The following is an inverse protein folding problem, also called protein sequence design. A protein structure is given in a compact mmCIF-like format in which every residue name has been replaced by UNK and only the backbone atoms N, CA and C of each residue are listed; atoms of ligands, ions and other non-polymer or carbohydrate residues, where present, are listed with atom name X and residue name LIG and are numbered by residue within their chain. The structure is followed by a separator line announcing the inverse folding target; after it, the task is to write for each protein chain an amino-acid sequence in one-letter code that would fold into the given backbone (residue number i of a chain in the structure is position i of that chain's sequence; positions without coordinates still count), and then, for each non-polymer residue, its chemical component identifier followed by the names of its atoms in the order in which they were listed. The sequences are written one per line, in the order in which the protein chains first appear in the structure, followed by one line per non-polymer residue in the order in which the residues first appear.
data_IF_018319070223
#
_entry.id   IF_018319070223
#
_cell.length_a   1.000
_cell.length_b   1.000
_cell.length_c   1.000
_cell.angle_alpha   90.00
_cell.angle_beta   90.00
_cell.angle_gamma   90.00
#
_symmetry.space_group_name_H-M   'P 1'
#
loop_
_entity.id
_entity.type
_entity.pdbx_description
1 polymer ?
#
# COMPACT_ATOMS: atom_id res chain seq x y z
N UNK A 1 8.65 -7.83 4.52
CA UNK A 1 8.44 -8.14 3.42
C UNK A 1 8.55 -9.65 3.09
N UNK A 2 7.94 -10.42 4.03
CA UNK A 2 8.09 -12.32 3.10
C UNK A 2 7.23 -12.63 2.44
N UNK A 3 6.06 -12.06 1.54
CA UNK A 3 5.44 -11.68 0.25
C UNK A 3 6.00 -11.17 -0.82
N UNK A 4 6.81 -11.49 -1.76
CA UNK A 4 7.82 -11.08 -2.71
C UNK A 4 7.14 -11.39 -4.15
N UNK A 5 7.64 -10.74 -5.12
CA UNK A 5 7.77 -10.94 -6.60
C UNK A 5 6.54 -11.54 -7.18
N UNK A 6 6.28 -12.99 -7.68
CA UNK A 6 5.08 -13.56 -7.99
C UNK A 6 4.59 -14.40 -6.77
N UNK A 7 4.95 -13.66 -4.95
CA UNK A 7 4.50 -14.07 -4.13
C UNK A 7 3.19 -12.73 -3.60
N UNK A 8 4.00 -11.69 -4.60
CA UNK A 8 3.08 -10.08 -3.80
C UNK A 8 1.67 -10.67 -3.57
N UNK A 9 1.13 -10.94 -2.70
CA UNK A 9 0.81 -9.65 -1.87
C UNK A 9 -0.74 -8.39 -3.06
N UNK A 10 -1.82 -8.69 -2.97
CA UNK A 10 -2.31 -7.21 -3.33
C UNK A 10 -2.71 -6.58 -2.09
N UNK A 11 -2.86 -5.32 -3.05
CA UNK A 11 -3.37 -4.06 -2.37
C UNK A 11 -5.02 -4.08 -1.50
N UNK A 12 -5.97 -4.91 -2.13
CA UNK A 12 -7.27 -5.27 -1.61
C UNK A 12 -8.37 -3.98 -2.66
N UNK A 13 -8.00 -3.22 -3.48
CA UNK A 13 -8.99 -1.92 -3.91
C UNK A 13 -9.54 -2.35 -5.50
N UNK A 14 -8.72 -3.34 -6.00
CA UNK A 14 -9.13 -3.54 -6.94
C UNK A 14 -10.29 -4.36 -7.29
N UNK A 15 -10.85 -4.56 -8.87
CA UNK A 15 -12.34 -5.79 -9.17
C UNK A 15 -13.34 -5.17 -8.29
N UNK A 16 -13.84 -3.69 -7.64
CA UNK A 16 -14.60 -3.54 -6.90
C UNK A 16 -14.95 -3.95 -5.11
N UNK A 17 -13.94 -4.85 -4.69
CA UNK A 17 -13.60 -5.00 -3.83
C UNK A 17 -13.80 -3.73 -2.51
N UNK A 18 -13.25 -3.15 -2.76
CA UNK A 18 -13.08 -1.83 -1.96
C UNK A 18 -14.09 -1.04 -1.83
N UNK A 19 -15.37 -1.13 -3.00
CA UNK A 19 -16.92 -0.68 -2.66
C UNK A 19 -17.49 -1.87 -1.47
N UNK A 20 -17.11 -2.94 -2.45
CA UNK A 20 -18.11 -3.83 -1.93
C UNK A 20 -17.50 -4.32 -0.72
N UNK A 21 -17.09 -4.47 -0.37
CA UNK A 21 -15.74 -5.00 0.80
C UNK A 21 -14.92 -4.52 1.62
N UNK A 22 -15.02 -3.24 2.47
CA UNK A 22 -14.18 -2.44 2.46
C UNK A 22 -13.46 -2.65 3.82
N UNK A 23 -13.52 -3.82 4.62
CA UNK A 23 -12.77 -3.85 5.95
C UNK A 23 -12.39 -5.29 4.90
N UNK A 24 -11.98 -5.55 3.93
CA UNK A 24 -11.36 -6.77 3.44
C UNK A 24 -9.98 -5.88 3.02
N UNK A 25 -10.61 -5.29 1.95
CA UNK A 25 -9.77 -4.17 1.55
C UNK A 25 -8.88 -3.61 2.25
N UNK A 26 -9.39 -3.10 3.32
CA UNK A 26 -8.55 -2.21 4.41
C UNK A 26 -7.52 -3.54 4.94
N UNK A 27 -8.21 -4.53 5.13
CA UNK A 27 -7.26 -5.59 6.05
C UNK A 27 -6.15 -5.65 5.11
N UNK A 28 -6.18 -6.22 3.92
CA UNK A 28 -5.28 -6.65 2.69
C UNK A 28 -3.95 -5.72 2.72
N UNK A 29 -4.65 -4.30 2.83
CA UNK A 29 -3.55 -3.53 2.84
C UNK A 29 -2.93 -2.89 4.15
N UNK A 30 -3.39 -3.06 4.72
CA UNK A 30 -2.65 -3.37 6.39
C UNK A 30 -1.53 -4.28 6.77
N UNK A 31 -2.32 -5.31 6.19
CA UNK A 31 -0.92 -6.63 6.46
C UNK A 31 0.11 -6.43 5.36
N UNK A 32 -0.10 -5.79 4.35
CA UNK A 32 1.16 -5.26 3.39
C UNK A 32 2.33 -4.14 3.70
N UNK A 33 1.23 -2.98 4.37
CA UNK A 33 1.93 -1.93 5.11
C UNK A 33 2.77 -2.73 5.93
N UNK A 34 2.74 -3.40 6.52
CA UNK A 34 2.85 -4.61 8.23
C UNK A 34 4.71 -5.10 7.65
N UNK A 35 3.72 -5.64 6.26
CA UNK A 35 5.19 -6.34 6.06
C UNK A 35 6.35 -5.45 5.43
N UNK A 36 6.27 -4.33 5.02
CA UNK A 36 6.71 -2.93 4.22
C UNK A 36 7.64 -2.96 5.57
N UNK A 37 6.99 -2.14 6.75
CA UNK A 37 7.76 -1.98 7.56
C UNK A 37 8.56 -2.96 8.92
N UNK A 38 8.56 -4.16 8.40
CA UNK A 38 9.07 -5.22 8.88
C UNK A 38 10.37 -5.44 7.99
N UNK A 39 10.59 -4.92 7.00
CA UNK A 39 11.84 -4.33 6.23
C UNK A 39 13.25 -3.34 6.68
N UNK A 40 12.22 -2.27 7.33
CA UNK A 40 13.06 -1.43 7.60
C UNK A 40 12.85 -0.11 6.32
N UNK A 41 12.36 -0.55 5.57
CA UNK A 41 11.63 0.75 4.49
C UNK A 41 10.84 1.95 5.00
N UNK A 42 11.29 2.93 4.30
CA UNK A 42 10.98 4.49 5.01
C UNK A 42 9.85 4.83 4.16
N UNK A 43 9.50 3.72 3.46
CA UNK A 43 8.37 4.37 1.74
C UNK A 43 8.27 3.19 1.28
N UNK A 44 6.56 3.23 0.90
CA UNK A 44 6.41 2.13 -0.12
C UNK A 44 5.71 3.02 -1.47
N UNK A 45 6.37 2.47 -2.64
CA UNK A 45 5.87 2.84 -3.80
C UNK A 45 5.39 2.02 -4.76
N UNK A 46 4.64 2.49 -5.81
CA UNK A 46 3.46 2.14 -6.60
C UNK A 46 3.64 2.71 -8.21
N UNK A 47 2.73 1.83 -8.78
CA UNK A 47 2.55 2.72 -10.00
C UNK A 47 0.84 2.57 -10.25
N UNK A 48 0.55 2.26 -9.31
CA UNK A 48 -0.70 2.00 -9.49
C UNK A 48 -1.88 2.97 -8.66
N UNK A 49 -2.67 3.54 -8.90
CA UNK A 49 -3.25 4.80 -8.08
C UNK A 49 -4.16 4.60 -7.47
N UNK A 50 -4.83 3.07 -7.36
CA UNK A 50 -5.82 1.98 -6.25
C UNK A 50 -4.73 1.84 -5.34
N UNK A 51 -3.80 1.20 -5.65
CA UNK A 51 -3.01 0.59 -4.92
C UNK A 51 -2.41 2.21 -3.36
N UNK A 52 -1.86 3.34 -4.29
CA UNK A 52 -1.59 4.62 -3.23
C UNK A 52 -2.78 4.58 -2.56
N UNK A 53 -4.04 5.13 -3.32
CA UNK A 53 -5.23 5.30 -2.51
C UNK A 53 -5.16 4.38 -1.21
N UNK A 54 -5.35 3.39 -1.55
CA UNK A 54 -6.18 2.33 -0.64
C UNK A 54 -4.61 1.96 0.67
N UNK A 55 -3.06 2.17 -0.08
CA UNK A 55 -2.40 1.90 1.43
C UNK A 55 -2.74 3.83 2.03
N UNK A 56 -2.82 4.99 1.32
CA UNK A 56 -3.01 6.28 2.15
C UNK A 56 -3.95 5.69 3.25
N UNK A 57 -5.22 5.61 2.67
CA UNK A 57 -6.48 5.13 3.76
C UNK A 57 -6.23 4.25 4.48
N UNK A 58 -5.43 2.88 4.57
CA UNK A 58 -4.98 2.23 5.61
C UNK A 58 -4.05 2.73 6.54
N UNK A 59 -2.85 3.64 6.13
CA UNK A 59 -1.92 3.84 6.94
C UNK A 59 -2.73 5.38 7.55
N UNK A 60 -3.71 6.20 7.66
CA UNK A 60 -4.46 6.66 8.17
C UNK A 60 -5.22 5.97 9.19
N UNK A 61 -5.66 4.83 8.82
CA UNK A 61 -6.92 4.21 9.74
C UNK A 61 -6.14 3.40 10.74
N UNK A 62 -4.37 2.63 10.55
CA UNK A 62 -4.17 2.66 11.62
C UNK A 62 -3.19 3.59 12.19
N UNK A 63 -3.23 4.61 12.24
CA UNK A 63 -2.69 6.18 12.46
C UNK A 63 -1.02 5.75 12.60
N UNK A 64 -0.58 5.30 11.45
CA UNK A 64 0.62 4.79 10.80
C UNK A 64 1.28 6.05 9.98
N UNK A 65 2.20 5.88 9.85
CA UNK A 65 3.46 7.26 9.38
C UNK A 65 4.48 6.64 8.45
N UNK A 66 3.88 5.17 8.21
CA UNK A 66 4.51 5.02 6.65
C UNK A 66 4.28 6.00 5.31
N UNK A 67 5.11 6.28 4.40
CA UNK A 67 4.81 7.12 3.62
C UNK A 67 4.61 5.89 2.04
N UNK A 68 3.64 6.92 1.57
CA UNK A 68 3.37 6.34 0.26
C UNK A 68 3.44 7.23 -1.07
N UNK A 69 4.24 6.48 -2.35
CA UNK A 69 4.08 7.48 -3.47
C UNK A 69 3.88 6.88 -4.63
N UNK A 70 3.07 7.41 -5.63
CA UNK A 70 3.16 7.40 -6.65
C UNK A 70 4.73 6.98 -7.04
N UNK A 71 4.89 6.32 -8.54
CA UNK A 71 6.48 6.72 -9.01
C UNK A 71 7.15 7.66 -9.50
N UNK A 72 6.14 8.33 -10.01
CA UNK A 72 6.57 9.48 -10.65
C UNK A 72 6.93 10.47 -9.42
N UNK A 73 6.08 10.62 -8.82
CA UNK A 73 6.36 11.36 -7.05
C UNK A 73 7.47 11.18 -7.18
N UNK A 74 7.70 10.04 -6.62
CA UNK A 74 9.13 9.43 -6.20
C UNK A 74 10.04 10.17 -7.01
N UNK A 75 10.36 9.86 -8.35
CA UNK A 75 11.06 10.65 -9.85
C UNK A 75 10.94 11.92 -9.13
N UNK A 76 9.76 12.56 -9.17
CA UNK A 76 10.20 14.04 -9.31
C UNK A 76 10.90 14.26 -8.00
N UNK A 77 11.04 13.97 -6.69
CA UNK A 77 11.78 14.30 -5.80
C UNK A 77 13.32 13.97 -6.27
N UNK A 78 13.72 13.41 -6.39
CA UNK A 78 14.89 13.01 -6.84
C UNK A 78 15.83 14.30 -7.61
N UNK A 79 15.23 15.01 -8.35
CA UNK A 79 15.36 15.78 -9.64
C UNK A 79 15.24 17.55 -8.46
#
# INVERSE_FOLDING_TARGET
MERIREYSWCCGAGGGVREAYPEFSNWTASERIAEAKATGADALVTACPWCERNFIDATRALGDSMKVYDIVDLVQKAI
#
